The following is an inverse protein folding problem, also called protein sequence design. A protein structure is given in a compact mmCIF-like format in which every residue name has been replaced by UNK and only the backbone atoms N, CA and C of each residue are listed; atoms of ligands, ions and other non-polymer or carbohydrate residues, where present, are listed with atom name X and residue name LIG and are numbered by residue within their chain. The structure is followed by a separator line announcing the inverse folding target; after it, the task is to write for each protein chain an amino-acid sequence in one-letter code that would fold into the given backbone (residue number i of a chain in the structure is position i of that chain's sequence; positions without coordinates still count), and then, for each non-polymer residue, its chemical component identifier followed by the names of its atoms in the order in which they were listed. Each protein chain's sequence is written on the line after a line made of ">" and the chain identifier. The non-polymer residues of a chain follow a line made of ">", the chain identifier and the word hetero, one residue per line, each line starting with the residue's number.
data_IF_576942084335
#
_entry.id   IF_576942084335
#
_cell.length_a   1.000
_cell.length_b   1.000
_cell.length_c   1.000
_cell.angle_alpha   90.00
_cell.angle_beta   90.00
_cell.angle_gamma   90.00
#
_symmetry.space_group_name_H-M   'P 1'
#
loop_
_entity.id
_entity.type
_entity.pdbx_description
1 polymer ?
#
# COMPACT_ATOMS: atom_id res chain seq x y z
N UNK A 1 -25.62 24.10 9.91
CA UNK A 1 -26.48 23.02 10.69
C UNK A 1 -27.68 23.74 10.99
N UNK A 2 -26.81 24.56 11.97
CA UNK A 2 -28.77 25.56 12.43
C UNK A 2 -29.65 25.82 11.85
N UNK A 3 -29.37 26.07 10.00
CA UNK A 3 -30.32 26.67 9.81
C UNK A 3 -30.87 25.23 8.84
N UNK A 4 -30.59 24.17 8.85
CA UNK A 4 -30.79 23.02 7.82
C UNK A 4 -32.30 22.51 8.31
N UNK A 5 -33.28 22.95 7.42
CA UNK A 5 -34.60 21.98 7.49
C UNK A 5 -34.61 20.31 7.10
N UNK A 6 -36.07 19.91 6.70
CA UNK A 6 -36.34 19.44 6.56
C UNK A 6 -36.27 18.75 4.90
N UNK A 7 -36.68 20.28 4.74
CA UNK A 7 -37.04 20.27 3.03
C UNK A 7 -35.47 20.45 2.02
N UNK A 8 -34.33 20.91 2.88
CA UNK A 8 -33.10 20.35 2.70
C UNK A 8 -32.44 19.02 2.13
N UNK A 9 -33.31 18.39 3.07
CA UNK A 9 -33.09 16.78 2.84
C UNK A 9 -33.26 16.13 1.52
N UNK A 10 -32.58 15.74 0.85
CA UNK A 10 -32.78 14.75 0.13
C UNK A 10 -33.26 13.18 0.35
N UNK A 11 -33.42 12.54 -0.72
CA UNK A 11 -33.59 11.42 -0.60
C UNK A 11 -32.75 10.26 -1.52
N UNK A 12 -32.63 9.21 -0.90
CA UNK A 12 -31.55 8.23 -1.14
C UNK A 12 -32.14 6.41 -1.10
N UNK A 13 -31.87 5.95 -1.56
CA UNK A 13 -32.25 4.44 -1.21
C UNK A 13 -31.39 3.45 -0.15
N UNK A 14 -30.23 3.88 0.10
CA UNK A 14 -29.32 3.38 1.57
C UNK A 14 -28.54 4.62 1.65
N UNK A 15 -28.74 4.95 3.15
CA UNK A 15 -27.26 5.74 3.56
C UNK A 15 -26.51 4.83 4.99
N UNK A 16 -25.29 4.48 4.74
CA UNK A 16 -24.52 4.18 5.29
C UNK A 16 -23.55 5.13 5.81
N UNK A 17 -23.46 4.92 7.33
CA UNK A 17 -22.51 5.53 8.10
C UNK A 17 -21.57 4.98 8.97
N UNK A 18 -20.37 5.52 8.88
CA UNK A 18 -19.26 4.75 9.74
C UNK A 18 -18.68 6.21 10.57
N UNK A 19 -17.75 5.64 11.44
CA UNK A 19 -16.79 6.77 12.31
C UNK A 19 -15.96 7.86 11.24
N UNK A 20 -15.74 7.21 10.04
CA UNK A 20 -15.29 8.58 9.43
C UNK A 20 -15.85 8.70 7.81
N UNK A 21 -16.73 8.27 7.78
CA UNK A 21 -17.25 8.07 6.25
C UNK A 21 -18.79 8.07 5.97
N UNK A 22 -19.91 8.74 5.06
CA UNK A 22 -21.22 8.52 4.58
C UNK A 22 -21.35 8.49 3.43
N UNK A 23 -21.89 7.05 2.90
CA UNK A 23 -22.20 7.00 2.01
C UNK A 23 -23.45 6.83 1.40
N UNK A 24 -23.30 7.80 0.60
CA UNK A 24 -25.29 7.52 0.22
C UNK A 24 -25.44 6.74 -1.20
N UNK A 25 -25.75 6.09 -0.88
CA UNK A 25 -26.43 4.96 -2.65
C UNK A 25 -27.48 5.32 -3.11
N UNK A 26 -27.95 5.10 -4.27
CA UNK A 26 -29.19 5.83 -5.11
C UNK A 26 -29.78 7.14 -4.75
N UNK A 27 -29.07 7.80 -4.78
CA UNK A 27 -29.75 9.47 -4.59
C UNK A 27 -30.98 9.53 -5.62
N UNK A 28 -31.64 10.51 -4.96
CA UNK A 28 -33.11 10.78 -5.58
C UNK A 28 -33.06 12.09 -6.27
N UNK A 29 -31.54 12.67 -5.80
CA UNK A 29 -30.98 14.29 -6.78
C UNK A 29 -31.15 14.43 -8.29
N UNK A 30 -31.45 15.07 -9.27
CA UNK A 30 -31.30 15.36 -10.45
C UNK A 30 -29.90 15.48 -10.95
N UNK A 31 -29.91 14.48 -12.20
CA UNK A 31 -28.40 14.60 -12.68
C UNK A 31 -27.93 15.82 -12.93
N UNK A 32 -28.88 16.45 -13.30
CA UNK A 32 -28.26 18.27 -14.35
C UNK A 32 -27.31 19.05 -13.03
N UNK A 33 -28.27 18.75 -11.99
CA UNK A 33 -27.13 19.52 -10.70
C UNK A 33 -26.39 18.84 -10.11
N UNK A 34 -26.05 17.38 -10.09
CA UNK A 34 -24.38 16.31 -9.98
C UNK A 34 -23.43 16.94 -10.80
N UNK A 35 -24.38 17.39 -12.22
CA UNK A 35 -23.51 17.68 -13.34
C UNK A 35 -22.68 19.09 -12.89
N UNK A 36 -23.35 20.08 -12.87
CA UNK A 36 -23.43 21.51 -11.94
C UNK A 36 -22.44 21.08 -11.23
N UNK A 37 -22.62 20.41 -9.81
CA UNK A 37 -21.29 20.38 -9.15
C UNK A 37 -20.28 19.92 -9.35
N UNK A 38 -20.09 18.83 -10.33
CA UNK A 38 -18.78 18.28 -10.86
C UNK A 38 -18.16 19.21 -12.00
N UNK A 39 -18.89 20.48 -12.43
CA UNK A 39 -18.40 21.11 -12.95
C UNK A 39 -17.13 22.74 -11.97
N UNK A 40 -18.26 22.74 -10.79
CA UNK A 40 -17.84 23.53 -10.18
C UNK A 40 -16.84 23.02 -9.29
N UNK A 41 -16.96 21.82 -9.48
CA UNK A 41 -15.25 21.32 -8.43
C UNK A 41 -14.16 21.27 -9.52
N UNK A 42 -14.68 21.00 -10.60
CA UNK A 42 -13.15 21.05 -11.65
C UNK A 42 -12.52 22.10 -11.46
N UNK A 43 -13.55 23.41 -11.61
CA UNK A 43 -12.87 24.75 -11.58
C UNK A 43 -12.52 25.16 -10.50
N UNK A 44 -12.50 24.56 -9.05
CA UNK A 44 -12.16 25.00 -7.90
C UNK A 44 -11.03 24.03 -7.99
N UNK A 45 -10.68 23.00 -8.73
CA UNK A 45 -9.21 22.28 -8.57
C UNK A 45 -8.07 23.05 -9.45
N UNK A 46 -8.36 23.24 -10.97
CA UNK A 46 -7.81 24.56 -11.22
C UNK A 46 -7.63 26.03 -10.75
N UNK A 47 -7.88 26.67 -9.74
CA UNK A 47 -7.65 27.63 -9.23
C UNK A 47 -6.86 27.41 -7.78
N UNK A 48 -7.14 26.23 -7.37
CA UNK A 48 -6.24 25.74 -5.87
C UNK A 48 -4.82 25.52 -6.42
N UNK A 49 -4.06 26.70 -5.60
CA UNK A 49 -2.79 26.70 -5.23
C UNK A 49 -2.17 25.93 -3.68
N UNK A 50 -3.01 25.15 -3.30
CA UNK A 50 -2.82 24.07 -2.66
C UNK A 50 -2.90 22.83 -3.17
N UNK A 51 -1.69 21.96 -2.56
CA UNK A 51 -1.82 20.57 -3.50
C UNK A 51 -2.54 19.55 -2.08
N UNK A 52 -2.86 19.73 -1.24
CA UNK A 52 -4.01 19.01 -0.24
C UNK A 52 -5.33 19.38 -0.79
N UNK A 53 -5.60 20.43 -0.89
CA UNK A 53 -6.87 21.10 -1.54
C UNK A 53 -7.06 20.70 -2.54
N UNK A 54 -6.48 20.55 -3.60
CA UNK A 54 -6.55 20.07 -4.80
C UNK A 54 -6.55 18.53 -5.02
N UNK A 55 -5.72 17.39 -4.11
CA UNK A 55 -5.73 16.32 -3.63
C UNK A 55 -7.69 15.92 -3.10
N UNK A 56 -8.14 17.17 -2.25
CA UNK A 56 -9.46 16.21 -1.72
C UNK A 56 -10.32 16.74 -2.87
N UNK A 57 -10.13 17.63 -3.54
CA UNK A 57 -11.17 17.76 -4.82
C UNK A 57 -11.31 16.88 -5.95
N UNK A 58 -10.10 16.93 -6.07
CA UNK A 58 -10.10 15.30 -7.21
C UNK A 58 -10.95 14.25 -6.59
N UNK A 59 -10.78 14.12 -5.17
CA UNK A 59 -11.32 12.62 -4.40
C UNK A 59 -12.89 13.13 -4.69
N UNK A 60 -13.39 13.89 -4.03
CA UNK A 60 -14.55 14.00 -4.23
C UNK A 60 -15.75 14.20 -6.06
N UNK A 61 -14.48 14.75 -6.85
CA UNK A 61 -14.81 14.58 -7.88
C UNK A 61 -15.20 13.37 -8.31
N UNK A 62 -14.34 12.46 -8.07
CA UNK A 62 -13.80 11.03 -8.23
C UNK A 62 -14.96 10.38 -7.76
N UNK A 63 -15.63 10.90 -6.74
CA UNK A 63 -16.78 10.26 -6.00
C UNK A 63 -18.18 10.42 -6.57
N UNK A 64 -17.99 11.71 -7.27
CA UNK A 64 -19.68 12.63 -7.54
C UNK A 64 -19.54 11.81 -9.13
N UNK A 65 -18.71 11.76 -9.78
CA UNK A 65 -18.73 11.49 -10.98
C UNK A 65 -18.37 9.68 -11.76
N UNK A 66 -17.82 9.19 -10.63
CA UNK A 66 -17.60 7.84 -10.84
C UNK A 66 -18.75 6.90 -10.27
N UNK A 67 -19.42 7.51 -9.29
CA UNK A 67 -20.81 6.58 -8.51
C UNK A 67 -19.88 5.70 -7.31
N UNK A 68 -20.64 4.99 -7.01
CA UNK A 68 -20.59 3.35 -5.87
C UNK A 68 -20.58 2.65 -6.28
N UNK A 69 -19.68 1.25 -6.22
CA UNK A 69 -20.08 0.12 -6.94
C UNK A 69 -20.59 -0.39 -4.82
N UNK A 70 -21.01 -1.49 -4.83
CA UNK A 70 -21.28 -2.19 -4.03
C UNK A 70 -20.70 -3.48 -4.56
N UNK A 71 -19.49 -3.92 -3.37
CA UNK A 71 -19.48 -5.35 -3.48
C UNK A 71 -20.21 -6.34 -2.21
N UNK A 72 -21.02 -6.75 -2.49
CA UNK A 72 -21.82 -7.97 -1.52
C UNK A 72 -21.10 -9.17 -1.48
N UNK A 73 -20.61 -9.69 0.58
CA UNK A 73 -20.54 -10.60 0.63
C UNK A 73 -21.08 -11.43 1.51
N UNK A 74 -20.62 -13.01 1.21
CA UNK A 74 -22.08 -13.09 1.61
C UNK A 74 -21.36 -15.00 2.07
N UNK A 75 -20.94 -15.56 2.87
CA UNK A 75 -20.62 -16.97 3.97
C UNK A 75 -22.03 -17.57 4.50
N UNK A 76 -21.87 -19.28 5.16
CA UNK A 76 -22.56 -19.62 5.73
C UNK A 76 -22.69 -19.34 7.23
N UNK A 77 -21.50 -18.89 7.30
CA UNK A 77 -21.40 -18.62 8.75
C UNK A 77 -20.24 -17.53 9.17
N UNK A 78 -21.03 -16.67 9.96
CA UNK A 78 -20.82 -15.66 10.35
C UNK A 78 -18.94 -15.22 10.13
N UNK A 79 -18.49 -16.07 11.19
CA UNK A 79 -16.83 -16.09 10.40
C UNK A 79 -16.28 -16.12 9.42
N UNK A 80 -16.81 -17.06 9.05
CA UNK A 80 -16.14 -17.02 6.98
C UNK A 80 -16.44 -15.72 6.81
N UNK A 81 -17.85 -15.22 6.82
CA UNK A 81 -18.43 -14.05 6.28
C UNK A 81 -17.42 -12.34 6.86
N UNK A 82 -17.13 -12.60 8.37
CA UNK A 82 -16.04 -11.80 8.67
C UNK A 82 -14.83 -11.99 7.71
N UNK A 83 -14.76 -13.42 7.45
CA UNK A 83 -12.88 -12.93 7.31
C UNK A 83 -12.76 -12.90 5.84
N UNK A 84 -14.04 -13.29 4.89
CA UNK A 84 -14.27 -13.12 3.23
C UNK A 84 -14.35 -11.95 3.32
N UNK A 85 -15.01 -10.77 3.86
CA UNK A 85 -14.99 -9.38 4.19
C UNK A 85 -13.82 -8.41 4.71
N UNK A 86 -13.00 -9.27 5.35
CA UNK A 86 -11.83 -8.59 5.41
C UNK A 86 -10.29 -8.69 4.43
N UNK A 87 -11.10 -9.89 3.64
CA UNK A 87 -10.30 -9.98 2.76
C UNK A 87 -10.39 -9.25 1.03
N UNK A 88 -11.60 -9.23 1.05
CA UNK A 88 -12.44 -7.94 0.24
C UNK A 88 -11.71 -6.60 0.80
N UNK A 89 -12.11 -6.07 1.85
CA UNK A 89 -11.18 -4.87 2.25
C UNK A 89 -9.86 -4.70 2.19
N UNK A 90 -9.01 -5.60 2.16
CA UNK A 90 -7.91 -5.69 2.03
C UNK A 90 -7.05 -5.87 0.48
N UNK A 91 -7.29 -6.28 -0.07
CA UNK A 91 -7.77 -6.44 -1.59
C UNK A 91 -8.04 -4.89 -2.04
N UNK A 92 -9.09 -4.22 -1.68
CA UNK A 92 -9.35 -3.01 -2.44
C UNK A 92 -8.46 -2.09 -1.65
N UNK A 93 -8.12 -1.74 -0.61
CA UNK A 93 -6.64 -0.84 -0.24
C UNK A 93 -5.85 -1.46 -0.87
N UNK A 94 -5.32 -2.30 -0.91
CA UNK A 94 -3.81 -2.63 -2.08
C UNK A 94 -4.02 -2.05 -3.30
N UNK A 95 -5.31 -2.59 -3.95
CA UNK A 95 -5.22 -1.92 -5.09
C UNK A 95 -5.75 -0.66 -5.27
N UNK A 96 -6.47 0.27 -4.04
CA UNK A 96 -6.52 1.79 -4.50
C UNK A 96 -4.84 1.89 -4.27
N UNK A 97 -3.89 1.59 -3.19
CA UNK A 97 -2.10 1.94 -3.14
C UNK A 97 -1.80 1.60 -4.26
N UNK A 98 -2.30 0.81 -5.26
CA UNK A 98 -1.29 0.39 -6.27
C UNK A 98 -2.02 1.60 -7.39
N UNK A 99 -3.23 1.83 -7.85
CA UNK A 99 -3.10 2.96 -8.19
C UNK A 99 -2.71 4.38 -8.00
N UNK A 100 -2.67 4.42 -7.14
CA UNK A 100 -1.55 5.78 -6.67
C UNK A 100 -0.17 5.47 -7.01
N UNK A 101 0.64 4.82 -6.43
CA UNK A 101 2.23 4.58 -6.79
C UNK A 101 2.70 3.73 -7.35
N UNK A 102 1.45 2.94 -8.31
CA UNK A 102 2.04 1.87 -8.92
C UNK A 102 2.59 0.79 -8.05
N UNK A 103 3.07 -0.52 -9.00
CA UNK A 103 3.59 -1.67 -8.46
C UNK A 103 4.36 -2.02 -8.26
N UNK A 104 5.52 -3.22 -7.60
CA UNK A 104 6.61 -3.96 -7.47
C UNK A 104 6.53 -4.91 -7.70
N UNK A 105 7.22 -5.77 -8.11
CA UNK A 105 6.91 -7.56 -7.53
C UNK A 105 6.92 -8.00 -6.31
N UNK A 106 5.96 -8.32 -6.16
CA UNK A 106 5.38 -8.99 -4.61
C UNK A 106 6.66 -10.10 -4.26
N UNK A 107 6.49 -10.41 -3.18
CA UNK A 107 7.19 -11.73 -2.40
C UNK A 107 8.48 -11.57 -1.97
N UNK A 108 8.26 -9.62 -1.56
CA UNK A 108 9.58 -9.04 -1.14
C UNK A 108 10.67 -9.12 -1.66
N UNK A 109 10.87 -9.25 -3.04
CA UNK A 109 11.71 -9.53 -4.10
C UNK A 109 12.23 -7.60 -4.01
N UNK A 110 11.22 -6.70 -4.30
CA UNK A 110 11.23 -5.31 -4.18
C UNK A 110 12.61 -4.79 -3.21
N UNK A 111 12.43 -5.42 -1.90
CA UNK A 111 13.39 -4.52 -0.61
C UNK A 111 14.77 -5.49 -0.75
N UNK A 112 15.02 -6.85 -1.32
CA UNK A 112 16.04 -7.05 -1.99
C UNK A 112 16.79 -6.87 -2.82
N UNK A 113 16.50 -6.35 -4.03
CA UNK A 113 16.28 -5.58 -5.48
C UNK A 113 16.72 -3.73 -4.51
N UNK A 114 16.19 -3.65 -3.51
CA UNK A 114 16.91 -2.29 -2.88
C UNK A 114 17.87 -2.53 -2.39
N UNK A 115 18.67 -2.81 -1.78
CA UNK A 115 19.87 -3.83 -1.17
C UNK A 115 20.79 -3.41 -2.16
N UNK A 116 20.58 -3.17 -3.67
CA UNK A 116 21.87 -2.81 -4.41
C UNK A 116 22.20 -1.43 -4.95
N UNK A 117 21.23 -0.87 -4.33
CA UNK A 117 21.28 1.14 -4.10
C UNK A 117 22.38 1.32 -3.19
N UNK A 118 21.70 0.12 -1.99
CA UNK A 118 23.00 0.45 -0.65
C UNK A 118 24.43 0.17 -0.78
N UNK A 119 24.29 -0.86 -1.39
CA UNK A 119 25.96 -1.00 -2.04
C UNK A 119 26.86 -0.47 -2.87
N UNK A 120 25.95 0.52 -3.57
CA UNK A 120 26.34 1.92 -4.11
C UNK A 120 26.48 2.73 -3.10
N UNK A 121 25.47 3.25 -2.78
CA UNK A 121 25.91 4.24 -1.09
C UNK A 121 27.33 3.60 -0.23
N UNK A 122 27.50 2.51 -0.32
CA UNK A 122 28.60 2.14 0.60
C UNK A 122 29.73 2.51 -0.39
N UNK A 123 29.84 2.36 -1.78
CA UNK A 123 31.16 2.48 -2.25
C UNK A 123 31.66 4.14 -2.27
N UNK A 124 30.46 4.86 -2.51
CA UNK A 124 30.47 6.39 -2.22
C UNK A 124 30.78 7.20 -0.72
N UNK A 125 30.52 6.81 -0.03
CA UNK A 125 30.61 7.02 1.73
C UNK A 125 31.76 6.84 2.15
N UNK A 126 32.71 6.34 1.60
CA UNK A 126 34.24 5.88 2.26
C UNK A 126 34.73 4.61 2.81
N UNK A 127 35.45 4.83 3.26
CA UNK A 127 36.52 3.29 4.30
C UNK A 127 35.54 2.61 4.22
N UNK A 128 36.35 1.28 4.28
CA UNK A 128 35.71 0.11 4.58
C UNK A 128 35.32 -0.03 6.17
N UNK A 129 36.02 0.87 7.18
CA UNK A 129 35.68 0.65 8.26
C UNK A 129 34.90 1.70 9.08
N UNK A 130 34.11 2.48 7.83
CA UNK A 130 33.15 3.91 8.45
C UNK A 130 32.04 3.01 9.23
N UNK A 131 32.07 4.03 10.71
CA UNK A 131 30.50 3.50 10.90
C UNK A 131 29.42 3.48 10.07
N UNK A 132 29.23 4.72 9.11
CA UNK A 132 28.12 4.58 8.06
C UNK A 132 28.01 3.64 7.08
N UNK A 133 29.33 2.70 6.91
CA UNK A 133 29.30 1.43 6.36
C UNK A 133 28.50 0.54 6.62
N UNK A 134 28.91 0.40 8.66
CA UNK A 134 28.62 -0.35 9.03
C UNK A 134 26.34 -0.08 9.51
N UNK A 135 26.18 0.67 9.43
CA UNK A 135 24.80 1.47 8.94
C UNK A 135 24.54 0.93 8.03
N UNK A 136 24.82 1.15 7.09
CA UNK A 136 24.60 0.50 5.29
C UNK A 136 24.11 -0.94 5.41
N UNK A 137 25.51 -2.00 6.30
CA UNK A 137 25.21 -2.96 6.34
C UNK A 137 23.96 -3.78 7.08
N UNK A 138 23.29 -2.82 8.54
CA UNK A 138 22.66 -3.29 9.14
C UNK A 138 21.39 -2.74 8.08
N UNK A 139 20.89 -2.38 7.68
CA UNK A 139 20.11 -1.75 6.71
C UNK A 139 20.00 -2.75 5.74
N UNK A 140 20.74 -3.02 5.32
CA UNK A 140 20.84 -4.18 4.05
C UNK A 140 20.62 -5.22 4.66
N UNK A 141 20.91 -6.11 5.44
CA UNK A 141 20.69 -6.70 6.14
C UNK A 141 18.87 -7.18 6.56
N UNK A 142 18.71 -6.25 7.41
CA UNK A 142 17.19 -6.12 7.39
C UNK A 142 15.94 -6.00 6.44
N UNK A 143 16.33 -5.71 5.42
CA UNK A 143 15.87 -5.92 3.66
C UNK A 143 15.93 -7.08 3.66
N UNK A 144 16.57 -8.21 4.45
CA UNK A 144 16.03 -9.66 4.30
C UNK A 144 15.53 -10.58 4.77
N UNK A 145 14.83 -9.48 6.10
CA UNK A 145 14.34 -10.49 6.93
C UNK A 145 12.85 -10.75 6.56
N UNK A 146 12.17 -9.84 5.86
CA UNK A 146 10.57 -10.19 5.49
C UNK A 146 10.95 -11.52 4.32
N UNK A 147 11.54 -11.34 3.33
CA UNK A 147 11.81 -12.86 2.88
C UNK A 147 11.85 -13.93 3.40
N UNK A 148 12.87 -13.72 4.26
CA UNK A 148 13.74 -14.78 5.33
C UNK A 148 12.00 -15.55 5.94
N UNK A 149 11.40 -14.07 6.96
CA UNK A 149 9.93 -14.93 7.19
C UNK A 149 8.70 -15.40 6.59
N UNK A 150 8.56 -14.52 5.19
CA UNK A 150 7.53 -15.65 4.01
C UNK A 150 8.45 -17.30 3.92
N UNK A 151 9.57 -16.83 3.81
CA UNK A 151 10.42 -18.56 3.64
C UNK A 151 9.85 -19.68 4.95
N UNK A 152 10.28 -19.02 6.53
CA UNK A 152 10.32 -19.58 7.04
C UNK A 152 8.46 -20.14 7.25
N UNK A 153 7.56 -19.31 6.95
CA UNK A 153 6.22 -19.48 7.43
C UNK A 153 6.21 -20.58 6.52
N UNK A 154 6.53 -21.15 5.24
CA UNK A 154 6.21 -21.70 4.10
C UNK A 154 7.18 -23.03 4.16
N UNK A 155 7.27 -23.26 5.55
CA UNK A 155 8.60 -24.36 6.25
C UNK A 155 9.88 -24.37 5.26
N UNK A 156 10.35 -23.33 4.46
CA UNK A 156 12.13 -22.95 3.63
C UNK A 156 13.09 -22.31 4.70
N UNK A 157 14.04 -22.75 4.13
CA UNK A 157 15.73 -22.08 4.91
C UNK A 157 15.15 -20.68 3.75
N UNK A 158 15.52 -19.60 4.73
CA UNK A 158 15.56 -17.82 4.08
C UNK A 158 16.76 -17.74 3.13
N UNK A 159 17.63 -18.50 4.09
CA UNK A 159 18.87 -18.10 3.08
C UNK A 159 19.31 -18.68 1.91
N UNK A 160 18.51 -19.81 1.89
CA UNK A 160 18.92 -20.65 0.67
C UNK A 160 17.75 -19.99 -0.58
N UNK A 161 16.53 -19.77 -0.09
CA UNK A 161 15.88 -19.08 -0.60
C UNK A 161 16.44 -17.77 -1.61
N UNK A 162 16.70 -16.96 -0.48
CA UNK A 162 17.58 -15.34 -1.29
C UNK A 162 18.86 -15.77 -1.87
N UNK A 163 19.48 -16.78 -2.12
CA UNK A 163 20.68 -17.15 -2.73
C UNK A 163 20.38 -17.21 -3.75
N UNK A 164 19.16 -18.24 -3.91
CA UNK A 164 18.68 -18.97 -5.19
C UNK A 164 17.92 -17.66 -6.00
N UNK A 165 17.53 -17.03 -5.40
CA UNK A 165 16.70 -15.59 -5.91
C UNK A 165 17.67 -14.90 -6.64
N UNK A 166 18.34 -14.47 -6.38
CA UNK A 166 19.32 -14.17 -6.42
C UNK A 166 20.66 -14.06 -7.97
N UNK A 167 20.71 -15.54 -7.66
CA UNK A 167 21.40 -16.41 -8.95
C UNK A 167 20.85 -16.35 -9.61
N UNK A 168 19.48 -16.87 -9.64
CA UNK A 168 18.10 -17.32 -11.05
C UNK A 168 17.79 -15.52 -11.74
N UNK A 169 17.84 -14.88 -11.11
CA UNK A 169 17.58 -13.15 -11.27
C UNK A 169 19.10 -12.71 -12.13
N UNK A 170 20.17 -12.94 -12.24
CA UNK A 170 21.37 -12.48 -12.20
C UNK A 170 21.25 -13.53 -14.08
N UNK A 171 21.36 -15.11 -13.24
CA UNK A 171 20.79 -15.82 -14.60
C UNK A 171 20.45 -15.42 -15.47
N UNK A 172 19.10 -15.17 -15.60
CA UNK A 172 17.79 -14.77 -16.30
C UNK A 172 18.02 -13.01 -16.98
N UNK A 173 18.57 -12.69 -16.02
CA UNK A 173 18.82 -10.89 -16.45
C UNK A 173 17.50 -9.95 -15.64
N UNK A 174 16.81 -11.02 -15.56
CA UNK A 174 15.01 -10.39 -14.94
C UNK A 174 15.25 -10.12 -12.92
N UNK A 175 14.94 -9.25 -13.40
CA UNK A 175 14.88 -8.69 -11.57
C UNK A 175 13.50 -8.82 -10.73
N UNK A 176 12.83 -9.38 -11.54
CA UNK A 176 10.93 -9.78 -11.23
C UNK A 176 11.57 -10.97 -10.62
N UNK A 177 12.38 -12.06 -10.87
CA UNK A 177 12.67 -13.41 -10.31
C UNK A 177 12.45 -13.46 -8.79
N UNK A 178 11.28 -13.76 -8.38
CA UNK A 178 11.36 -14.35 -7.22
C UNK A 178 11.03 -15.95 -6.47
N UNK A 179 10.34 -16.32 -5.41
CA UNK A 179 10.10 -17.44 -5.14
C UNK A 179 8.68 -17.77 -4.92
N UNK A 180 7.67 -18.35 -5.48
CA UNK A 180 6.58 -18.47 -5.07
C UNK A 180 6.12 -19.16 -4.24
N UNK A 181 5.94 -19.29 -2.89
CA UNK A 181 4.98 -20.28 -2.16
C UNK A 181 4.37 -21.03 -1.86
N UNK A 182 3.46 -20.86 -2.76
CA UNK A 182 2.08 -21.43 -3.24
C UNK A 182 2.66 -22.78 -4.54
N UNK A 183 3.84 -22.64 -5.03
CA UNK A 183 3.99 -23.24 -6.12
C UNK A 183 5.45 -23.67 -5.65
N UNK A 184 6.28 -23.47 -4.98
CA UNK A 184 7.36 -24.01 -4.43
C UNK A 184 8.58 -23.69 -5.79
N UNK A 185 8.20 -22.56 -6.80
CA UNK A 185 8.94 -22.19 -7.83
C UNK A 185 9.48 -21.31 -8.04
N UNK A 186 10.73 -21.02 -8.43
CA UNK A 186 11.22 -19.48 -9.00
C UNK A 186 11.01 -18.94 -10.39
N UNK A 187 9.91 -17.93 -10.26
CA UNK A 187 9.54 -17.24 -11.25
C UNK A 187 9.09 -15.93 -11.43
N UNK A 188 8.66 -15.21 -12.38
CA UNK A 188 8.34 -13.80 -12.50
C UNK A 188 7.27 -13.32 -11.81
N UNK A 189 7.02 -12.47 -10.48
CA UNK A 189 6.28 -12.62 -10.00
C UNK A 189 5.25 -11.65 -10.46
N UNK A 190 5.53 -10.64 -11.30
CA UNK A 190 4.31 -9.24 -12.16
C UNK A 190 3.90 -10.81 -12.92
N UNK A 191 4.29 -11.82 -14.06
CA UNK A 191 4.20 -12.59 -14.60
C UNK A 191 2.91 -13.69 -13.68
N UNK A 192 3.49 -13.99 -12.65
CA UNK A 192 2.82 -14.88 -11.78
C UNK A 192 1.75 -14.43 -11.39
N UNK A 193 1.66 -12.86 -11.29
CA UNK A 193 0.11 -12.42 -10.63
C UNK A 193 0.30 -11.88 -9.12
N UNK A 194 1.85 -12.04 -9.15
CA UNK A 194 2.07 -11.67 -7.25
C UNK A 194 3.08 -10.22 -7.34
N UNK A 195 2.19 -9.44 -6.78
CA UNK A 195 2.46 -8.05 -6.77
C UNK A 195 2.76 -7.37 -5.61
N UNK A 196 2.92 -6.45 -5.28
CA UNK A 196 2.71 -5.27 -4.15
C UNK A 196 2.69 -3.87 -4.58
N UNK A 197 1.77 -3.06 -3.78
CA UNK A 197 1.89 -1.74 -4.27
C UNK A 197 2.86 -0.90 -3.47
N UNK A 198 3.92 -0.25 -4.24
CA UNK A 198 4.73 0.55 -4.13
C UNK A 198 4.84 1.46 -2.88
N UNK A 199 3.40 2.10 -2.47
CA UNK A 199 3.08 2.76 -1.26
C UNK A 199 3.05 1.84 -0.12
N UNK A 200 3.24 0.75 0.15
CA UNK A 200 2.81 -0.52 1.61
C UNK A 200 4.30 -0.25 1.26
N UNK A 201 5.13 -0.85 0.70
CA UNK A 201 6.32 -1.33 0.73
C UNK A 201 7.27 -0.47 1.04
N UNK A 202 7.06 1.00 0.36
CA UNK A 202 7.74 2.25 0.57
C UNK A 202 7.73 2.62 2.48
N UNK A 203 6.26 2.66 2.24
CA UNK A 203 5.62 3.16 3.86
C UNK A 203 6.09 2.35 4.70
N UNK A 204 5.85 1.01 4.97
CA UNK A 204 6.92 -0.28 5.65
C UNK A 204 8.10 0.36 5.77
N UNK A 205 9.10 0.26 4.81
CA UNK A 205 10.29 0.76 4.97
C UNK A 205 10.76 1.81 6.09
N UNK A 206 9.90 3.11 5.44
CA UNK A 206 9.84 4.13 6.21
C UNK A 206 9.70 4.30 7.72
N UNK A 207 8.57 3.59 7.78
CA UNK A 207 8.38 3.67 9.38
C UNK A 207 9.04 2.89 9.73
N UNK A 208 9.34 1.86 9.84
CA UNK A 208 10.35 0.65 10.36
C UNK A 208 11.85 1.23 10.50
N UNK A 209 12.08 2.17 9.89
CA UNK A 209 13.71 3.03 9.85
C UNK A 209 13.34 4.31 10.78
N UNK A 210 12.16 4.49 10.92
CA UNK A 210 11.69 5.95 11.86
C UNK A 210 11.94 5.24 13.32
N UNK A 211 11.16 4.33 13.18
CA UNK A 211 11.18 3.71 14.84
C UNK A 211 12.52 3.41 15.38
N UNK A 212 13.03 2.31 14.07
CA UNK A 212 14.61 2.14 14.38
C UNK A 212 15.48 2.98 15.12
N UNK A 213 15.70 4.90 14.36
CA UNK A 213 16.30 5.38 14.57
C UNK A 213 15.98 5.76 16.03
N UNK A 214 14.49 6.04 15.79
CA UNK A 214 14.54 6.80 17.70
C UNK A 214 14.82 5.66 18.78
N UNK A 215 14.61 4.21 18.31
CA UNK A 215 15.22 3.55 19.64
C UNK A 215 16.42 3.31 19.94
N UNK A 216 17.30 3.78 18.25
CA UNK A 216 18.88 3.52 18.25
C UNK A 216 19.28 5.05 19.26
N UNK A 217 18.44 6.00 18.76
CA UNK A 217 18.89 7.27 19.78
C UNK A 217 18.10 7.23 21.55
N UNK A 218 17.83 6.45 21.81
CA UNK A 218 16.86 6.48 23.11
C UNK A 218 18.01 6.00 24.03
N UNK A 219 18.20 6.83 25.26
CA UNK A 219 19.06 6.46 26.30
C UNK A 219 18.05 5.54 27.42
N UNK A 220 16.68 5.75 27.41
CA UNK A 220 15.76 5.38 28.82
C UNK A 220 14.41 5.12 28.13
N UNK A 221 14.21 4.32 28.48
CA UNK A 221 12.61 4.09 28.03
C UNK A 221 11.72 3.48 29.10
N UNK A 222 10.61 4.68 29.81
CA UNK A 222 9.88 4.76 31.08
C UNK A 222 8.60 3.69 30.40
N UNK A 223 7.91 2.51 30.94
CA UNK A 223 6.91 1.62 30.87
C UNK A 223 6.03 2.06 32.02
N UNK A 224 5.05 2.04 32.14
CA UNK A 224 4.07 2.03 33.23
C UNK A 224 3.88 0.46 33.82
#
# INVERSE_FOLDING_TARGET
>A
LETATLQDLGRAEKVVSDKENTTIIGGKGKKSDIEGRIKEIRAEIDRSTSDYDREKLQERLAKLSGGVAIIRVGAATETEMKEKKHRVEDALSAARAAVEEGIVPGGEISLINAGSKLDKLAKENGDDDSEIRVGINIVKKALEAPIRKLASNAGQDGSVIIDTVRRTASEKKNKNIGYNVLTNKYVDMIEAGVIDPVKVVRGALENAASIASMILTTDVLITD
#
